data_IF_289813888544
#
_entry.id   IF_289813888544
#
_cell.length_a   1.000
_cell.length_b   1.000
_cell.length_c   1.000
_cell.angle_alpha   90.00
_cell.angle_beta   90.00
_cell.angle_gamma   90.00
#
_symmetry.space_group_name_H-M   'P 1'
#
loop_
_entity.id
_entity.type
_entity.pdbx_description
1 polymer ?
#
# COMPACT_ATOMS: atom_id res chain seq x y z
N UNK A 1 -4.03 -10.19 -5.45
CA UNK A 1 -2.68 -8.92 -5.34
C UNK A 1 -1.36 -9.71 -5.70
N UNK A 2 -0.48 -10.20 -6.23
CA UNK A 2 1.06 -10.24 -5.57
C UNK A 2 1.55 -8.91 -5.48
N UNK A 3 1.33 -8.59 -4.12
CA UNK A 3 2.73 -7.79 -3.32
C UNK A 3 3.85 -7.99 -3.67
N UNK A 4 5.20 -7.85 -4.17
CA UNK A 4 6.41 -8.38 -3.64
C UNK A 4 6.92 -7.95 -2.27
N UNK A 5 7.41 -9.17 -1.75
CA UNK A 5 8.10 -8.79 -0.63
C UNK A 5 9.51 -8.30 -0.63
N UNK A 6 9.90 -7.50 0.97
CA UNK A 6 11.46 -6.99 0.55
C UNK A 6 11.07 -5.00 1.65
N UNK A 7 11.71 -4.64 2.27
CA UNK A 7 11.97 -3.36 2.38
C UNK A 7 12.22 -2.46 2.16
N UNK A 8 12.90 -2.68 0.53
CA UNK A 8 13.65 -1.41 0.06
C UNK A 8 12.57 -0.18 -0.38
N UNK A 9 12.82 0.80 -0.80
CA UNK A 9 12.02 2.08 -1.46
C UNK A 9 11.72 1.03 -2.48
N UNK A 10 12.49 0.42 -3.61
CA UNK A 10 12.08 0.47 -4.94
C UNK A 10 11.02 -0.98 -4.78
N UNK A 11 10.79 -1.80 -4.11
CA UNK A 11 10.07 -2.32 -3.62
C UNK A 11 8.50 -2.10 -3.42
N UNK A 12 8.63 -1.04 -2.44
CA UNK A 12 7.37 -0.33 -1.81
C UNK A 12 6.82 0.81 -2.95
N UNK A 13 7.88 0.99 -3.62
CA UNK A 13 7.42 2.03 -5.00
C UNK A 13 6.74 0.97 -6.22
N UNK A 14 7.22 -0.12 -6.35
CA UNK A 14 6.95 -1.03 -6.99
C UNK A 14 5.14 -1.93 -6.70
N UNK A 15 5.31 -1.81 -5.40
CA UNK A 15 3.70 -2.27 -5.07
C UNK A 15 2.84 -1.23 -4.98
N UNK A 16 3.02 0.03 -4.83
CA UNK A 16 2.27 1.44 -4.62
C UNK A 16 1.80 1.25 -5.97
N UNK A 17 2.78 1.33 -7.44
CA UNK A 17 2.49 1.68 -8.69
C UNK A 17 1.68 0.11 -8.89
N UNK A 18 1.52 -1.10 -8.64
CA UNK A 18 0.66 -2.30 -8.88
C UNK A 18 -0.95 -1.97 -8.43
N UNK A 19 -0.83 -1.18 -7.17
CA UNK A 19 -2.16 -1.34 -6.49
C UNK A 19 -2.82 -0.28 -6.92
N UNK A 20 -2.06 1.28 -7.57
CA UNK A 20 -2.44 2.23 -8.33
C UNK A 20 -2.86 1.89 -9.57
N UNK A 21 -2.95 1.04 -10.31
CA UNK A 21 -3.06 0.67 -11.36
C UNK A 21 -4.06 0.05 -11.66
N UNK A 22 -3.88 -1.21 -10.52
CA UNK A 22 -5.64 -1.85 -10.03
C UNK A 22 -7.00 -1.30 -10.07
N UNK A 23 -6.43 0.27 -9.47
CA UNK A 23 -7.22 0.93 -9.44
C UNK A 23 -7.95 1.81 -10.41
N UNK A 24 -7.26 2.07 -11.13
CA UNK A 24 -6.70 2.93 -12.77
C UNK A 24 -7.64 1.91 -13.59
N UNK A 25 -7.90 0.60 -13.51
CA UNK A 25 -8.00 -0.76 -14.68
C UNK A 25 -9.71 -1.12 -13.79
N UNK A 26 -9.83 -1.22 -12.37
CA UNK A 26 -11.16 -2.15 -12.16
C UNK A 26 -12.03 -1.12 -11.10
N UNK A 27 -11.14 -0.15 -11.04
CA UNK A 27 -11.98 0.95 -9.75
C UNK A 27 -11.35 0.58 -7.97
N UNK A 28 -11.00 -0.68 -8.40
CA UNK A 28 -10.50 -1.71 -6.60
C UNK A 28 -9.53 -1.49 -6.34
N UNK A 29 -8.74 -1.73 -5.28
CA UNK A 29 -8.06 -2.27 -4.61
C UNK A 29 -8.15 -3.19 -3.66
N UNK A 30 -8.19 -4.37 -4.35
CA UNK A 30 -8.39 -5.64 -3.90
C UNK A 30 -9.61 -5.88 -3.67
N UNK A 31 -10.27 -5.96 -2.52
CA UNK A 31 -11.62 -5.96 -1.57
C UNK A 31 -12.06 -4.41 -1.70
N UNK A 32 -10.96 -3.60 -1.53
CA UNK A 32 -11.88 -2.46 -1.37
C UNK A 32 -12.25 -1.50 -2.75
N UNK A 33 -13.37 -0.90 -2.56
CA UNK A 33 -13.45 0.45 -3.59
C UNK A 33 -13.35 1.89 -3.25
N UNK A 34 -11.91 2.45 -3.27
CA UNK A 34 -11.88 3.74 -3.15
C UNK A 34 -12.27 5.01 -3.91
N UNK A 35 -13.23 6.02 -3.47
CA UNK A 35 -13.86 6.54 -3.88
C UNK A 35 -13.31 7.84 -4.87
N UNK A 36 -11.96 7.81 -4.46
CA UNK A 36 -11.05 8.55 -5.59
C UNK A 36 -10.02 8.17 -5.67
N UNK A 37 -8.91 8.46 -6.76
CA UNK A 37 -7.64 8.10 -6.71
C UNK A 37 -6.87 8.86 -5.50
N UNK A 38 -7.13 10.15 -5.03
CA UNK A 38 -6.01 10.52 -3.75
C UNK A 38 -6.43 9.38 -2.26
N UNK A 39 -7.58 8.53 -2.48
CA UNK A 39 -7.82 8.07 -1.49
C UNK A 39 -6.97 6.45 -1.80
N UNK A 40 -7.30 5.92 -3.01
CA UNK A 40 -6.86 4.75 -3.57
C UNK A 40 -4.99 4.92 -3.12
N UNK A 41 -4.52 5.82 -3.50
CA UNK A 41 -2.93 6.09 -3.44
C UNK A 41 -2.91 6.44 -1.56
N UNK A 42 -3.26 6.60 -0.97
CA UNK A 42 -3.16 6.26 0.48
C UNK A 42 -3.63 5.42 0.95
N UNK A 43 -4.39 4.26 0.66
CA UNK A 43 -4.55 3.32 0.87
C UNK A 43 -3.26 1.85 0.61
N UNK A 44 -2.96 2.16 -1.03
CA UNK A 44 -1.78 1.65 -1.92
C UNK A 44 -0.22 1.89 -0.78
N UNK A 45 -0.38 3.10 -0.21
CA UNK A 45 0.90 3.30 0.47
C UNK A 45 0.96 2.61 2.08
N UNK A 46 -0.66 2.91 2.52
CA UNK A 46 -0.56 2.42 3.76
C UNK A 46 -0.08 0.79 3.60
N UNK A 47 -0.89 -0.26 2.46
CA UNK A 47 -0.65 -1.37 2.39
C UNK A 47 0.72 -1.91 2.13
N UNK A 48 1.65 -1.54 1.34
CA UNK A 48 2.60 -1.19 0.83
C UNK A 48 3.52 -0.92 1.82
N UNK A 49 3.39 -0.17 3.07
CA UNK A 49 4.33 0.23 4.14
C UNK A 49 3.99 -1.47 5.09
N UNK A 50 2.45 -1.54 5.36
CA UNK A 50 2.59 -2.83 6.13
C UNK A 50 3.16 -3.84 5.51
N UNK A 51 3.19 -4.11 4.23
CA UNK A 51 4.02 -5.26 3.46
C UNK A 51 5.23 -5.47 3.28
N UNK A 52 5.68 -3.72 3.67
CA UNK A 52 7.31 -3.88 4.09
C UNK A 52 7.72 -3.88 5.15
N UNK A 53 6.94 -4.26 6.33
CA UNK A 53 7.08 -4.42 7.85
C UNK A 53 7.14 -3.18 8.38
N UNK A 54 7.10 -2.08 7.85
CA UNK A 54 7.17 -0.71 7.98
C UNK A 54 6.31 0.59 8.46
N UNK A 55 5.22 -0.54 8.91
CA UNK A 55 3.96 -0.07 9.59
C UNK A 55 4.16 0.64 10.73
N UNK A 56 3.96 1.64 11.64
CA UNK A 56 3.80 2.22 12.52
C UNK A 56 3.15 1.63 13.35
N UNK A 57 3.58 0.58 13.94
CA UNK A 57 2.98 -0.52 15.13
C UNK A 57 3.35 -0.06 16.13
N UNK A 58 2.85 1.03 17.04
CA UNK A 58 2.91 0.68 18.27
C UNK A 58 4.00 0.69 19.35
N UNK A 59 5.25 0.57 18.70
CA UNK A 59 6.53 1.01 19.41
C UNK A 59 7.35 2.44 19.61
N UNK A 60 6.02 2.86 19.68
CA UNK A 60 6.21 4.46 20.52
C UNK A 60 5.81 4.59 22.02
N UNK A 61 5.09 3.62 22.68
CA UNK A 61 4.68 3.82 23.69
C UNK A 61 5.02 2.90 24.50
N UNK A 62 6.49 2.99 24.75
CA UNK A 62 7.80 3.03 26.00
C UNK A 62 8.84 3.90 26.24
N UNK A 63 8.76 5.04 26.17
CA UNK A 63 9.36 5.56 27.09
C UNK A 63 9.26 6.31 28.06
#
# INVERSE_FOLDING_TARGET
>A
MPLKTGKSQETIKSNIKTLVHEYEHDGTIGNSHPPSKKKAIKQAVAISLKKAGKSRSQKAAKK
#
